data_IF_173662300948
#
_entry.id   IF_173662300948
#
_cell.length_a   1.000
_cell.length_b   1.000
_cell.length_c   1.000
_cell.angle_alpha   90.00
_cell.angle_beta   90.00
_cell.angle_gamma   90.00
#
_symmetry.space_group_name_H-M   'P 1'
#
loop_
_entity.id
_entity.type
_entity.pdbx_description
1 polymer ?
#
# COMPACT_ATOMS: atom_id res chain seq x y z
N UNK A 1 -2.71 26.99 9.45
CA UNK A 1 -2.88 26.68 8.36
C UNK A 1 -3.29 25.33 7.93
N UNK A 2 -4.41 24.78 7.28
CA UNK A 2 -4.50 23.55 6.35
C UNK A 2 -3.19 23.29 5.31
N UNK A 3 -2.48 22.83 5.58
CA UNK A 3 -1.65 22.17 4.10
C UNK A 3 -2.59 22.14 3.29
N UNK A 4 -2.69 23.11 2.02
CA UNK A 4 -3.09 22.10 0.78
C UNK A 4 -3.03 21.19 0.26
N UNK A 5 -3.76 20.07 0.31
CA UNK A 5 -2.96 18.67 -0.03
C UNK A 5 -3.85 18.89 -1.44
N UNK A 6 -3.18 17.78 -2.47
CA UNK A 6 -4.00 16.93 -3.84
C UNK A 6 -4.16 16.03 -3.68
N UNK A 7 -4.20 15.26 -2.59
CA UNK A 7 -4.92 14.53 -2.59
C UNK A 7 -6.32 14.07 -3.33
N UNK A 8 -7.24 14.89 -2.78
CA UNK A 8 -8.72 14.76 -3.26
C UNK A 8 -8.51 15.65 -4.99
N UNK A 9 -7.73 15.67 -5.60
CA UNK A 9 -7.47 16.33 -6.93
C UNK A 9 -7.47 14.83 -7.66
N UNK A 10 -6.04 14.24 -7.21
CA UNK A 10 -5.40 12.72 -7.86
C UNK A 10 -6.39 11.71 -7.35
N UNK A 11 -7.06 11.47 -6.86
CA UNK A 11 -8.05 10.54 -5.93
C UNK A 11 -9.22 10.83 -7.51
N UNK A 12 -9.52 11.93 -7.62
CA UNK A 12 -10.68 12.86 -8.43
C UNK A 12 -10.24 11.84 -9.91
N UNK A 13 -9.19 12.27 -10.46
CA UNK A 13 -8.79 11.68 -11.72
C UNK A 13 -7.96 10.15 -11.80
N UNK A 14 -7.85 9.66 -10.38
CA UNK A 14 -8.12 8.23 -10.85
C UNK A 14 -9.41 7.57 -10.93
N UNK A 15 -10.31 8.64 -10.55
CA UNK A 15 -12.22 7.82 -10.76
C UNK A 15 -12.09 8.21 -12.26
N UNK A 16 -12.25 9.17 -12.71
CA UNK A 16 -12.27 9.64 -13.75
C UNK A 16 -11.71 8.93 -15.06
N UNK A 17 -10.27 8.72 -14.88
CA UNK A 17 -9.63 7.69 -15.70
C UNK A 17 -10.31 6.10 -15.68
N UNK A 18 -10.79 5.68 -15.11
CA UNK A 18 -11.35 4.35 -14.73
C UNK A 18 -12.85 4.53 -15.18
N UNK A 19 -13.66 5.82 -14.94
CA UNK A 19 -14.87 5.79 -15.18
C UNK A 19 -14.64 5.75 -17.43
N UNK A 20 -13.66 6.80 -17.81
CA UNK A 20 -13.57 6.40 -18.85
C UNK A 20 -12.83 5.77 -19.63
N UNK A 21 -12.62 4.49 -19.24
CA UNK A 21 -12.03 3.36 -19.38
C UNK A 21 -10.36 3.57 -19.74
N UNK A 22 -9.63 3.96 -19.16
CA UNK A 22 -8.49 3.93 -19.30
C UNK A 22 -7.70 2.95 -18.95
N UNK A 23 -7.16 2.25 -20.17
CA UNK A 23 -6.56 1.00 -19.09
C UNK A 23 -5.31 1.15 -18.64
N UNK A 24 -5.03 -0.15 -17.86
CA UNK A 24 -3.52 -0.76 -17.84
C UNK A 24 -2.81 -0.79 -18.84
N UNK A 25 -1.37 -0.52 -19.24
CA UNK A 25 -0.66 -1.49 -20.07
C UNK A 25 0.28 -1.63 -19.82
N UNK A 26 0.22 -3.17 -20.11
CA UNK A 26 1.47 -4.48 -19.27
C UNK A 26 2.76 -3.60 -20.42
N UNK A 27 3.82 -3.75 -19.83
CA UNK A 27 4.68 -3.33 -21.16
C UNK A 27 5.69 -4.41 -21.82
N UNK A 28 5.50 -5.30 -20.61
CA UNK A 28 6.17 -6.80 -21.42
C UNK A 28 5.24 -8.22 -20.53
N UNK A 29 5.65 -8.95 -21.14
CA UNK A 29 5.26 -9.92 -20.17
C UNK A 29 6.06 -10.48 -18.82
N UNK A 30 7.30 -10.36 -19.08
CA UNK A 30 8.21 -10.07 -18.32
C UNK A 30 8.48 -9.00 -17.13
N UNK A 31 7.65 -7.74 -17.47
CA UNK A 31 7.90 -6.82 -16.45
C UNK A 31 6.04 -7.11 -16.01
N UNK A 32 6.02 -6.92 -14.38
CA UNK A 32 5.15 -7.39 -13.72
C UNK A 32 5.04 -6.34 -12.88
N UNK A 33 5.82 -5.46 -12.55
CA UNK A 33 6.15 -4.66 -11.23
C UNK A 33 5.28 -3.21 -11.80
N UNK A 34 5.83 -2.94 -13.30
CA UNK A 34 5.62 -1.29 -13.09
C UNK A 34 3.97 -0.95 -13.70
N UNK A 35 3.30 -1.77 -14.15
CA UNK A 35 1.97 -1.33 -15.05
C UNK A 35 0.89 -0.49 -14.45
N UNK A 36 0.63 -0.49 -13.26
CA UNK A 36 -0.40 -0.01 -12.06
C UNK A 36 0.64 1.63 -11.99
N UNK A 37 1.90 1.64 -11.72
CA UNK A 37 2.49 2.48 -11.39
C UNK A 37 2.34 3.47 -12.40
N UNK A 38 2.66 2.99 -14.16
CA UNK A 38 2.28 3.38 -15.37
C UNK A 38 0.82 4.55 -15.23
N UNK A 39 0.11 3.66 -14.93
CA UNK A 39 -1.32 4.29 -15.31
C UNK A 39 -1.54 4.89 -14.51
N UNK A 40 -0.86 4.88 -12.90
CA UNK A 40 -1.24 6.20 -11.99
C UNK A 40 -0.54 7.34 -12.05
N UNK A 41 0.69 7.12 -12.33
CA UNK A 41 1.54 8.18 -13.48
C UNK A 41 1.10 9.28 -14.37
N UNK A 42 0.76 8.44 -15.78
CA UNK A 42 -0.35 9.15 -16.51
C UNK A 42 -1.68 10.52 -15.79
N UNK A 43 -2.11 10.06 -14.42
CA UNK A 43 -2.84 10.75 -13.37
C UNK A 43 -2.38 12.21 -13.06
N UNK A 44 -0.80 11.63 -12.88
CA UNK A 44 -0.31 13.34 -12.13
C UNK A 44 0.30 14.10 -12.94
N UNK A 45 0.31 13.63 -14.79
CA UNK A 45 0.92 14.00 -15.50
C UNK A 45 -0.71 14.59 -16.11
N UNK A 46 -1.36 14.59 -15.86
CA UNK A 46 -2.78 14.79 -16.40
C UNK A 46 -3.17 16.05 -15.32
N UNK A 47 -2.45 15.77 -14.03
CA UNK A 47 -2.79 17.30 -13.66
C UNK A 47 -2.26 18.14 -13.71
N UNK A 48 -0.99 17.87 -14.42
CA UNK A 48 -0.17 18.79 -14.55
C UNK A 48 0.81 18.84 -13.40
N UNK A 49 0.93 17.98 -12.24
CA UNK A 49 1.59 17.59 -10.85
C UNK A 49 3.25 17.22 -11.63
N UNK A 50 4.27 18.22 -11.22
CA UNK A 50 5.81 17.97 -11.16
C UNK A 50 5.89 16.50 -9.73
N UNK A 51 6.96 15.62 -10.45
CA UNK A 51 7.14 14.78 -9.30
C UNK A 51 8.44 14.08 -9.87
N UNK A 52 9.08 14.02 -8.54
CA UNK A 52 10.35 12.90 -8.82
C UNK A 52 10.12 11.63 -8.56
N UNK A 53 10.78 10.14 -8.59
CA UNK A 53 11.04 9.34 -8.21
C UNK A 53 10.86 7.89 -8.77
N UNK A 54 10.64 8.23 -10.33
CA UNK A 54 10.61 6.97 -11.30
C UNK A 54 11.44 5.81 -11.35
N UNK A 55 12.15 5.32 -10.43
CA UNK A 55 12.84 4.51 -10.50
C UNK A 55 13.16 3.92 -9.47
N UNK A 56 13.59 2.38 -9.99
CA UNK A 56 14.17 1.20 -8.85
C UNK A 56 14.31 1.34 -7.26
N UNK A 57 13.74 1.13 -6.69
CA UNK A 57 14.35 1.30 -5.04
C UNK A 57 14.40 2.88 -4.52
N UNK A 58 13.34 3.33 -5.15
CA UNK A 58 12.52 4.84 -4.46
C UNK A 58 11.77 4.93 -3.71
N UNK A 59 11.62 5.05 -2.14
CA UNK A 59 10.15 5.39 -1.74
C UNK A 59 10.38 7.15 -0.92
N UNK A 60 9.14 7.42 -1.47
CA UNK A 60 7.87 6.40 -2.08
C UNK A 60 8.13 6.58 -3.70
N UNK A 61 7.72 5.88 -4.30
CA UNK A 61 7.15 5.80 -5.51
C UNK A 61 7.33 7.07 -6.33
N UNK A 62 6.63 7.94 -5.93
CA UNK A 62 5.93 9.40 -6.73
C UNK A 62 6.50 10.59 -5.55
N UNK A 63 7.56 11.59 -5.96
CA UNK A 63 7.41 12.43 -4.33
C UNK A 63 6.94 14.03 -5.12
N UNK A 64 6.30 14.84 -5.16
CA UNK A 64 5.46 15.71 -5.86
C UNK A 64 6.27 16.65 -5.55
N UNK A 65 6.64 17.83 -6.30
CA UNK A 65 7.65 18.62 -6.40
C UNK A 65 7.51 20.20 -5.68
N UNK A 66 5.59 20.45 -5.66
CA UNK A 66 5.44 21.77 -5.26
C UNK A 66 4.39 21.42 -3.72
N UNK A 67 4.33 20.20 -3.88
CA UNK A 67 3.58 19.53 -2.38
C UNK A 67 4.06 18.74 -1.45
N UNK A 68 4.34 18.99 -0.48
CA UNK A 68 4.74 18.26 0.39
C UNK A 68 4.30 16.54 1.03
N UNK A 69 3.93 15.96 -0.24
CA UNK A 69 3.71 15.08 -0.27
C UNK A 69 3.78 13.38 -1.19
N UNK A 70 4.17 12.23 -1.19
CA UNK A 70 4.28 11.36 -1.89
C UNK A 70 3.38 10.26 -1.80
N UNK A 71 3.25 9.63 -3.03
CA UNK A 71 2.35 8.43 -3.48
C UNK A 71 3.48 6.74 -3.45
N UNK A 72 2.96 6.09 -3.01
CA UNK A 72 3.19 4.58 -3.00
C UNK A 72 2.39 3.69 -3.62
N UNK A 73 2.93 2.87 -4.77
CA UNK A 73 1.54 2.23 -5.39
C UNK A 73 1.84 0.93 -5.47
N UNK A 74 0.95 0.33 -4.91
CA UNK A 74 0.26 -1.22 -4.91
C UNK A 74 -0.53 -1.65 -6.07
N UNK A 75 0.28 -2.41 -7.26
CA UNK A 75 -0.57 -3.13 -8.24
C UNK A 75 -0.90 -4.23 -7.59
N UNK A 76 -1.58 -5.28 -7.25
CA UNK A 76 -1.93 -5.90 -6.95
C UNK A 76 -3.48 -7.04 -7.91
N UNK A 77 -2.77 -8.41 -8.29
CA UNK A 77 -3.57 -8.89 -8.98
C UNK A 77 -4.85 -9.77 -8.28
N UNK A 78 -6.27 -9.93 -9.19
CA UNK A 78 -7.40 -9.94 -8.46
C UNK A 78 -8.88 -11.14 -9.44
N UNK A 79 -9.27 -12.26 -9.15
CA UNK A 79 -8.87 -12.88 -7.25
C UNK A 79 -7.18 -13.42 -7.00
N UNK A 80 -7.00 -12.95 -6.06
CA UNK A 80 -5.60 -13.58 -5.73
C UNK A 80 -5.45 -12.43 -4.00
N UNK A 81 -4.19 -11.80 -4.14
CA UNK A 81 -3.54 -10.73 -3.24
C UNK A 81 -4.66 -10.08 -2.86
N UNK A 82 -5.30 -10.44 -1.76
CA UNK A 82 -6.32 -9.39 -0.93
C UNK A 82 -5.78 -9.05 -0.04
N UNK A 83 -5.36 -9.84 1.03
CA UNK A 83 -5.20 -9.49 2.14
C UNK A 83 -4.31 -8.96 2.98
N UNK A 84 -2.42 -8.78 1.47
CA UNK A 84 -1.41 -8.27 2.59
C UNK A 84 -1.00 -8.08 1.50
N UNK A 85 0.11 -6.96 1.25
CA UNK A 85 1.06 -6.61 0.58
C UNK A 85 2.88 -6.66 0.72
N UNK A 86 3.76 -6.31 0.06
CA UNK A 86 4.77 -6.33 0.78
C UNK A 86 5.19 -4.83 0.66
N UNK A 87 5.43 -4.48 1.96
CA UNK A 87 6.40 -3.36 2.02
C UNK A 87 7.84 -3.37 2.53
N UNK A 88 8.40 -3.77 0.84
CA UNK A 88 9.94 -3.72 0.69
C UNK A 88 10.36 -2.49 0.76
N UNK A 89 11.93 -2.63 1.94
CA UNK A 89 12.51 -1.48 1.85
C UNK A 89 12.01 -0.46 2.54
N UNK A 90 10.42 -0.22 3.16
CA UNK A 90 10.30 0.69 4.37
C UNK A 90 8.99 0.28 5.27
N UNK A 91 8.47 0.25 5.96
CA UNK A 91 7.56 0.12 7.02
C UNK A 91 6.80 0.85 6.48
N UNK A 92 5.61 0.44 6.27
CA UNK A 92 4.27 1.55 5.86
C UNK A 92 4.21 2.99 7.08
N UNK A 93 3.97 3.94 6.34
CA UNK A 93 4.22 5.26 7.19
C UNK A 93 3.20 6.48 6.30
N UNK A 94 2.69 6.80 7.12
CA UNK A 94 1.91 8.67 6.58
C UNK A 94 3.34 9.36 6.55
N UNK A 95 4.21 9.26 6.95
CA UNK A 95 5.13 10.51 7.12
C UNK A 95 6.44 10.14 6.46
N UNK A 96 7.07 10.76 5.62
CA UNK A 96 8.23 10.32 5.52
C UNK A 96 9.01 11.63 4.91
N UNK A 97 9.96 11.55 5.39
CA UNK A 97 11.12 12.86 5.16
C UNK A 97 10.06 14.47 5.21
N UNK A 98 9.74 14.40 6.05
CA UNK A 98 8.64 16.08 6.23
C UNK A 98 7.10 15.47 5.15
N UNK A 99 7.07 14.70 4.25
CA UNK A 99 6.02 14.72 3.72
C UNK A 99 4.76 13.60 3.76
N UNK A 100 3.69 13.58 3.74
CA UNK A 100 2.62 13.27 3.52
C UNK A 100 2.82 11.75 2.65
N UNK A 101 2.61 10.79 3.21
CA UNK A 101 2.55 9.41 1.99
C UNK A 101 0.94 9.06 2.06
N UNK A 102 0.78 8.72 0.87
CA UNK A 102 -0.49 8.29 0.35
C UNK A 102 0.09 6.82 -0.40
N UNK A 103 -1.30 5.84 -0.34
CA UNK A 103 -1.05 4.45 -0.76
C UNK A 103 -1.58 4.39 -1.91
N UNK A 104 -1.39 4.17 -2.53
CA UNK A 104 -2.44 3.64 -3.96
C UNK A 104 -2.49 2.26 -4.30
N UNK A 105 -3.71 1.30 -4.01
CA UNK A 105 -4.07 0.12 -4.32
C UNK A 105 -4.68 0.38 -5.38
N UNK A 106 -4.27 -0.23 -6.20
CA UNK A 106 -5.23 -0.80 -7.32
C UNK A 106 -5.39 -2.54 -8.16
N UNK A 107 -6.42 -2.86 -7.91
CA UNK A 107 -6.62 -4.20 -8.12
C UNK A 107 -6.62 -4.65 -10.07
N UNK A 108 -6.20 -5.46 -10.67
CA UNK A 108 -6.50 -5.62 -12.05
C UNK A 108 -6.32 -7.00 -12.09
N UNK A 109 -7.16 -7.57 -13.03
CA UNK A 109 -7.60 -9.24 -13.21
C UNK A 109 -6.23 -9.86 -13.14
N UNK A 110 -5.85 -10.99 -12.15
CA UNK A 110 -4.90 -11.92 -12.37
C UNK A 110 -4.84 -13.01 -13.51
N UNK A 111 -5.91 -13.41 -14.50
CA UNK A 111 -6.06 -13.88 -15.44
C UNK A 111 -6.00 -12.80 -16.72
N UNK A 112 -4.91 -12.59 -16.84
CA UNK A 112 -5.03 -11.73 -18.42
C UNK A 112 -4.96 -12.52 -19.70
N UNK A 113 -5.63 -13.86 -20.08
CA UNK A 113 -5.43 -14.32 -20.89
C UNK A 113 -6.93 -13.98 -22.38
N UNK A 114 -7.93 -13.55 -21.83
CA UNK A 114 -9.06 -12.70 -22.02
C UNK A 114 -8.45 -11.45 -22.75
N UNK A 115 -7.58 -10.44 -22.28
CA UNK A 115 -7.27 -9.36 -23.15
C UNK A 115 -6.35 -9.60 -24.65
N UNK A 116 -6.88 -8.99 -25.36
CA UNK A 116 -6.14 -9.05 -26.73
C UNK A 116 -4.52 -8.67 -26.49
N UNK A 117 -3.30 -9.77 -26.53
CA UNK A 117 -2.22 -9.47 -26.89
C UNK A 117 -1.75 -8.36 -28.34
N UNK A 118 -1.29 -7.74 -27.88
CA UNK A 118 -1.19 -6.66 -28.40
C UNK A 118 0.31 -6.65 -29.27
N UNK A 119 1.00 -7.75 -29.22
CA UNK A 119 2.26 -8.00 -29.44
C UNK A 119 3.77 -7.78 -28.45
N UNK A 120 4.36 -9.37 -27.97
CA UNK A 120 5.29 -8.94 -27.12
C UNK A 120 4.72 -9.43 -25.91
N UNK A 121 3.56 -10.10 -26.17
CA UNK A 121 2.87 -10.46 -24.45
C UNK A 121 2.45 -9.12 -23.86
N UNK A 122 2.04 -7.78 -24.55
CA UNK A 122 1.86 -6.85 -24.06
C UNK A 122 0.33 -6.84 -24.04
N UNK A 123 -0.75 -6.02 -22.98
CA UNK A 123 -2.08 -6.67 -23.09
C UNK A 123 -2.81 -5.43 -22.58
N UNK A 124 -3.71 -4.52 -22.51
CA UNK A 124 -4.15 -3.80 -22.27
C UNK A 124 -5.61 -4.70 -20.91
N UNK A 125 -5.91 -4.06 -19.73
CA UNK A 125 -6.81 -4.38 -18.51
C UNK A 125 -7.37 -3.58 -18.05
N UNK A 126 -8.41 -3.29 -17.53
CA UNK A 126 -8.54 -2.67 -16.65
C UNK A 126 -8.43 -2.23 -15.31
N UNK A 127 -8.35 -1.54 -14.18
CA UNK A 127 -8.56 -1.37 -13.21
C UNK A 127 -10.09 -1.95 -12.45
N UNK A 128 -10.01 -2.95 -11.57
CA UNK A 128 -11.15 -3.49 -11.15
C UNK A 128 -12.06 -2.61 -10.09
N UNK A 129 -10.87 -2.62 -9.07
CA UNK A 129 -11.28 -1.48 -8.03
C UNK A 129 -9.79 -0.23 -7.36
N UNK A 130 -10.09 0.22 -6.59
CA UNK A 130 -9.15 1.82 -6.28
C UNK A 130 -9.14 1.70 -4.75
N UNK A 131 -8.54 1.48 -4.11
CA UNK A 131 -8.11 2.24 -2.61
C UNK A 131 -7.13 3.59 -2.70
N UNK A 132 -6.95 4.46 -2.41
CA UNK A 132 -6.21 5.53 -2.09
C UNK A 132 -6.35 5.65 -0.53
N UNK A 133 -5.19 5.18 -0.18
CA UNK A 133 -5.10 5.99 1.87
C UNK A 133 -4.37 6.73 2.12
N UNK A 134 -4.19 6.95 3.30
CA UNK A 134 -2.77 7.72 3.85
C UNK A 134 -2.18 6.76 4.65
N UNK A 135 -0.61 6.82 4.51
CA UNK A 135 0.06 5.49 5.24
C UNK A 135 -0.29 5.15 6.22
N UNK A 136 -0.53 6.29 7.73
CA UNK A 136 -1.17 6.39 8.94
C UNK A 136 -2.52 5.33 8.95
N UNK A 137 -3.30 4.93 8.07
CA UNK A 137 -3.98 4.00 7.99
C UNK A 137 -3.80 2.48 8.16
N UNK A 138 -2.79 2.69 7.55
CA UNK A 138 -1.73 0.51 7.52
C UNK A 138 -1.11 0.86 8.94
N UNK A 139 0.00 1.60 9.26
CA UNK A 139 0.67 1.87 10.38
C UNK A 139 1.19 3.34 10.46
N UNK A 140 0.59 3.64 12.12
CA UNK A 140 0.90 5.02 12.83
C UNK A 140 2.19 5.42 13.63
N UNK A 141 3.23 4.24 13.56
CA UNK A 141 4.24 4.41 14.05
C UNK A 141 5.08 5.19 12.93
N UNK A 142 5.92 6.43 13.13
CA UNK A 142 6.79 7.06 12.34
C UNK A 142 8.02 6.84 12.59
N UNK A 143 8.71 6.29 13.65
CA UNK A 143 10.28 6.25 14.27
C UNK A 143 10.97 5.64 13.94
N UNK A 144 10.38 4.14 13.53
CA UNK A 144 11.23 2.91 13.22
C UNK A 144 12.17 3.27 11.76
N UNK A 145 13.17 2.94 12.63
CA UNK A 145 14.08 3.60 10.73
C UNK A 145 15.23 1.76 11.25
N UNK A 146 14.95 0.94 9.94
CA UNK A 146 16.11 -0.05 10.05
C UNK A 146 17.14 0.18 8.89
N UNK A 147 17.87 -0.35 9.80
CA UNK A 147 19.80 -0.48 9.70
C UNK A 147 19.93 -1.59 8.53
N UNK A 148 20.15 -1.72 7.45
CA UNK A 148 21.05 -2.50 6.85
C UNK A 148 22.03 -2.90 7.46
N UNK A 149 22.03 -4.68 8.05
CA UNK A 149 23.21 -5.37 8.94
C UNK A 149 23.23 -6.56 8.52
N UNK A 150 24.89 -7.19 8.39
CA UNK A 150 25.22 -8.31 7.99
C UNK A 150 25.62 -8.96 8.62
N UNK A 151 25.66 -10.19 8.93
CA UNK A 151 26.79 -11.26 9.57
C UNK A 151 27.37 -12.15 8.78
N UNK A 152 28.56 -12.53 9.03
CA UNK A 152 29.49 -12.84 8.28
C UNK A 152 29.65 -14.37 8.83
N UNK A 153 30.51 -15.59 8.08
CA UNK A 153 30.84 -16.80 8.59
C UNK A 153 29.80 -17.45 8.55
N UNK A 154 28.74 -17.74 7.75
CA UNK A 154 27.65 -18.77 7.47
C UNK A 154 28.45 -19.73 6.32
N UNK A 155 27.53 -20.85 6.36
CA UNK A 155 27.95 -21.85 5.52
C UNK A 155 28.91 -22.79 5.97
N UNK A 156 29.35 -24.12 4.88
CA UNK A 156 29.95 -24.98 5.70
C UNK A 156 32.00 -24.63 5.77
N UNK A 157 31.89 -23.33 4.71
CA UNK A 157 33.23 -22.78 4.19
C UNK A 157 33.43 -21.30 5.55
N UNK A 158 32.11 -21.10 5.82
CA UNK A 158 32.13 -19.82 6.39
C UNK A 158 32.30 -18.27 5.61
N UNK A 159 32.41 -18.39 4.41
CA UNK A 159 32.32 -17.14 3.34
C UNK A 159 31.18 -16.78 2.90
N UNK A 160 29.94 -17.36 3.40
CA UNK A 160 28.48 -16.85 3.36
C UNK A 160 28.39 -15.50 4.44
N UNK A 161 27.38 -14.67 3.53
CA UNK A 161 27.30 -13.64 4.69
C UNK A 161 25.63 -13.86 4.73
N UNK A 162 24.61 -13.78 5.93
CA UNK A 162 23.27 -13.59 6.14
C UNK A 162 23.75 -11.99 6.22
N UNK A 163 22.54 -11.39 5.50
CA UNK A 163 21.72 -9.78 5.68
C UNK A 163 21.03 -9.80 6.27
N UNK A 164 20.54 -9.41 7.15
CA UNK A 164 18.94 -8.41 7.46
C UNK A 164 18.14 -7.48 6.42
N UNK A 165 17.15 -8.06 5.82
CA UNK A 165 16.60 -7.29 4.69
C UNK A 165 15.14 -6.93 5.00
N UNK A 166 14.85 -5.95 4.61
CA UNK A 166 13.69 -5.06 4.85
C UNK A 166 12.50 -5.57 3.65
N UNK A 167 12.26 -7.06 4.63
CA UNK A 167 10.90 -7.65 4.03
C UNK A 167 9.39 -7.35 5.08
N UNK A 168 8.57 -6.72 4.62
CA UNK A 168 7.75 -6.44 6.07
C UNK A 168 6.09 -6.76 4.96
N UNK A 169 5.05 -7.78 6.01
CA UNK A 169 4.11 -7.67 5.08
C UNK A 169 2.94 -6.83 6.03
N UNK A 170 2.07 -6.43 4.95
CA UNK A 170 0.99 -5.34 5.74
C UNK A 170 -0.28 -5.52 5.07
N UNK A 171 -1.20 -5.34 6.19
CA UNK A 171 -2.56 -5.51 5.49
C UNK A 171 -2.98 -4.33 4.13
N UNK A 172 -3.56 -4.96 3.46
CA UNK A 172 -4.02 -4.12 2.38
C UNK A 172 -5.47 -3.26 3.03
N UNK A 173 -6.05 -2.31 2.44
CA UNK A 173 -6.85 -1.25 3.03
C UNK A 173 -8.42 -2.49 2.54
N UNK A 174 -8.56 -3.41 1.36
CA UNK A 174 -9.48 -4.41 1.67
C UNK A 174 -9.42 -5.35 1.89
N UNK A 175 -8.63 -5.48 3.17
CA UNK A 175 -8.64 -6.42 4.16
C UNK A 175 -9.25 -5.44 5.32
N UNK A 176 -8.44 -4.75 5.49
CA UNK A 176 -9.12 -3.46 6.50
C UNK A 176 -10.28 -3.53 6.85
N UNK A 177 -11.28 -3.30 5.77
CA UNK A 177 -12.35 -2.86 5.54
C UNK A 177 -13.61 -3.56 4.65
N UNK A 178 -14.96 -3.49 5.22
CA UNK A 178 -15.91 -3.73 3.82
C UNK A 178 -16.50 -2.74 3.34
N UNK A 179 -16.89 -2.36 1.95
CA UNK A 179 -17.47 -1.73 1.37
C UNK A 179 -16.85 -1.45 0.51
N UNK A 180 -15.64 -1.65 0.22
CA UNK A 180 -14.11 -1.30 -0.72
C UNK A 180 -14.36 -2.05 -1.87
N UNK A 181 -14.23 -3.62 -1.78
CA UNK A 181 -14.25 -4.24 -2.96
C UNK A 181 -15.04 -3.90 -4.05
N UNK A 182 -15.08 -3.70 -5.47
CA UNK A 182 -15.73 -3.83 -6.52
C UNK A 182 -16.08 -1.94 -6.39
N UNK A 183 -15.31 -1.24 -5.66
CA UNK A 183 -15.38 0.61 -5.96
C UNK A 183 -14.35 0.99 -5.35
N UNK A 184 -14.21 2.16 -6.03
CA UNK A 184 -13.37 3.22 -5.70
C UNK A 184 -13.27 4.11 -4.61
N UNK A 185 -12.68 4.40 -3.65
CA UNK A 185 -12.82 4.63 -2.29
C UNK A 185 -11.26 5.60 -1.70
N UNK A 186 -11.34 6.75 -1.16
CA UNK A 186 -10.40 7.64 -0.49
C UNK A 186 -10.42 7.50 0.97
N UNK A 187 -9.66 7.10 1.62
CA UNK A 187 -9.26 6.91 3.21
C UNK A 187 -8.61 7.87 3.42
N UNK A 188 -8.57 9.06 4.48
CA UNK A 188 -7.94 9.90 4.91
C UNK A 188 -7.95 9.92 6.30
N UNK A 189 -7.22 10.83 7.43
CA UNK A 189 -7.15 11.18 8.37
C UNK A 189 -8.62 12.16 8.65
N UNK A 190 -9.51 12.12 9.34
CA UNK A 190 -10.45 12.71 9.87
C UNK A 190 -10.10 14.62 9.73
N UNK A 191 -8.60 14.44 10.54
CA UNK A 191 -7.93 16.33 10.40
C UNK A 191 -7.95 16.64 8.84
N UNK A 192 -7.48 16.22 7.90
CA UNK A 192 -7.60 16.54 7.01
C UNK A 192 -9.08 16.73 6.09
N UNK A 193 -10.17 17.03 6.91
CA UNK A 193 -11.22 17.54 6.24
C UNK A 193 -11.85 16.97 5.09
N UNK A 194 -12.86 17.34 4.93
CA UNK A 194 -13.16 16.67 3.40
C UNK A 194 -13.36 17.75 2.45
N UNK A 195 -13.48 17.59 0.70
CA UNK A 195 -14.17 18.53 -0.37
C UNK A 195 -15.46 18.41 -0.60
N UNK A 196 -16.24 19.55 -1.01
CA UNK A 196 -17.38 19.17 -1.62
C UNK A 196 -17.90 18.65 -2.76
N UNK A 197 -16.64 17.45 -3.02
CA UNK A 197 -17.01 16.93 -4.58
C UNK A 197 -17.20 15.71 -4.21
N UNK A 198 -16.75 15.30 -3.04
CA UNK A 198 -17.42 14.05 -2.04
C UNK A 198 -18.09 14.11 -1.34
N UNK A 199 -18.71 12.96 -1.02
CA UNK A 199 -19.50 12.15 0.28
C UNK A 199 -18.50 11.39 0.77
N UNK A 200 -19.15 11.54 2.60
CA UNK A 200 -18.76 10.63 3.28
C UNK A 200 -19.66 9.25 2.98
N UNK A 201 -18.83 8.24 3.21
CA UNK A 201 -19.19 6.77 2.83
C UNK A 201 -19.03 5.83 4.17
N UNK A 202 -18.08 6.52 5.14
CA UNK A 202 -17.92 5.61 6.30
C UNK A 202 -16.85 7.02 6.95
N UNK A 203 -16.93 6.14 8.45
CA UNK A 203 -15.95 6.78 9.77
C UNK A 203 -15.52 5.44 10.03
N UNK A 204 -14.04 5.76 10.36
CA UNK A 204 -12.79 5.07 10.11
C UNK A 204 -12.53 4.66 11.55
N UNK A 205 -11.84 3.87 12.26
CA UNK A 205 -10.85 3.83 13.59
C UNK A 205 -10.00 2.85 13.76
N UNK A 206 -8.86 3.20 13.76
CA UNK A 206 -7.79 2.04 13.93
C UNK A 206 -7.29 2.27 15.30
N UNK A 207 -7.01 1.13 16.00
CA UNK A 207 -6.41 1.52 17.72
C UNK A 207 -4.97 0.82 17.46
N UNK A 208 -4.06 1.26 18.31
CA UNK A 208 -2.65 0.52 18.26
C UNK A 208 -3.07 -0.92 19.48
N UNK A 209 -2.03 -1.64 18.88
CA UNK A 209 -2.31 -3.12 19.30
C UNK A 209 -1.41 -2.48 20.91
N UNK A 210 -1.92 -3.75 21.67
CA UNK A 210 -1.25 -4.01 23.53
C UNK A 210 0.42 -3.92 23.33
N UNK A 211 0.41 -4.83 22.39
CA UNK A 211 2.25 -4.97 22.42
C UNK A 211 2.74 -4.82 21.03
N UNK A 212 4.23 -4.45 20.99
CA UNK A 212 4.75 -4.41 20.02
C UNK A 212 5.56 -5.59 19.80
N UNK A 213 6.26 -5.93 18.84
CA UNK A 213 7.83 -6.56 18.25
C UNK A 213 8.78 -5.37 18.20
N UNK A 214 9.79 -6.07 19.65
CA UNK A 214 11.25 -5.01 19.12
C UNK A 214 12.15 -5.82 18.99
N UNK A 215 12.23 -7.42 19.21
CA UNK A 215 13.43 -8.59 18.97
C UNK A 215 12.82 -9.40 18.15
N UNK A 216 13.75 -10.09 17.81
CA UNK A 216 13.78 -11.72 17.21
C UNK A 216 14.88 -12.29 17.38
N UNK A 217 14.66 -13.70 17.76
CA UNK A 217 15.80 -14.47 17.31
C UNK A 217 15.52 -15.66 16.31
N UNK A 218 16.47 -16.29 15.21
CA UNK A 218 16.13 -17.19 14.62
C UNK A 218 17.20 -18.50 14.50
N UNK A 219 16.83 -19.40 15.63
CA UNK A 219 18.16 -20.55 15.42
C UNK A 219 18.47 -21.21 14.73
N UNK A 220 18.95 -21.34 13.57
CA UNK A 220 19.53 -22.10 12.35
C UNK A 220 19.73 -23.51 12.88
N UNK A 221 19.72 -24.16 13.87
CA UNK A 221 20.25 -25.53 14.24
C UNK A 221 18.86 -26.00 14.47
N UNK A 222 17.60 -25.59 14.80
CA UNK A 222 16.12 -25.71 15.15
C UNK A 222 15.35 -25.41 14.02
N UNK A 223 15.32 -24.51 13.44
CA UNK A 223 15.05 -23.28 12.59
C UNK A 223 13.45 -22.78 13.38
N UNK A 224 13.86 -22.60 14.58
CA UNK A 224 12.80 -21.84 15.57
C UNK A 224 12.87 -20.13 15.25
N UNK A 225 11.59 -19.44 15.01
CA UNK A 225 11.81 -17.86 15.26
C UNK A 225 11.35 -17.74 16.42
N UNK A 226 11.98 -16.55 17.38
CA UNK A 226 11.04 -16.33 18.17
C UNK A 226 11.38 -14.67 18.71
N UNK A 227 10.26 -14.62 18.87
CA UNK A 227 10.00 -12.86 18.83
C UNK A 227 10.16 -12.47 20.47
N UNK A 228 10.25 -11.33 20.50
CA UNK A 228 10.30 -10.75 21.65
C UNK A 228 9.31 -9.22 22.08
N UNK A 229 8.84 -9.15 22.87
CA UNK A 229 7.49 -8.37 22.88
C UNK A 229 7.47 -7.40 23.93
N UNK A 230 7.55 -5.96 23.75
CA UNK A 230 6.83 -4.69 24.94
C UNK A 230 5.29 -4.50 24.90
N UNK A 231 4.96 -3.95 26.23
CA UNK A 231 3.99 -3.54 25.69
C UNK A 231 4.45 -2.22 25.11
N UNK A 232 3.26 -1.48 24.23
CA UNK A 232 2.80 -0.53 23.32
C UNK A 232 2.47 0.60 24.54
N UNK A 233 3.76 1.77 24.46
CA UNK A 233 3.33 2.84 25.39
C UNK A 233 2.24 3.22 25.14
N UNK A 234 1.45 3.27 23.77
CA UNK A 234 0.42 3.96 23.73
C UNK A 234 -0.63 2.79 22.74
N UNK A 235 -0.56 2.01 23.44
CA UNK A 235 -1.75 0.66 23.62
C UNK A 235 -3.21 1.82 23.49
N UNK A 236 -4.07 1.12 22.64
CA UNK A 236 -5.66 1.99 22.67
C UNK A 236 -5.75 3.12 22.43
N UNK A 237 -4.54 3.35 21.43
CA UNK A 237 -4.55 5.22 21.26
C UNK A 237 -5.14 5.11 19.35
N UNK A 238 -6.43 6.13 19.46
CA UNK A 238 -7.17 5.60 18.39
C UNK A 238 -6.67 6.68 16.93
N UNK A 239 -6.36 6.24 16.21
CA UNK A 239 -7.12 7.25 14.89
C UNK A 239 -8.21 7.10 13.93
N UNK A 240 -8.55 7.99 13.84
CA UNK A 240 -9.54 8.23 13.17
C UNK A 240 -9.54 9.13 11.65
N UNK A 241 -10.54 8.19 10.76
CA UNK A 241 -10.31 8.31 9.46
C UNK A 241 -11.42 8.49 8.55
N UNK A 242 -11.61 9.04 7.62
CA UNK A 242 -12.93 9.11 6.44
C UNK A 242 -13.20 8.40 5.48
N UNK A 243 -13.68 7.92 5.08
CA UNK A 243 -13.75 6.85 3.82
C UNK A 243 -14.80 8.06 2.87
N UNK A 244 -14.14 8.25 1.58
CA UNK A 244 -14.98 9.35 0.85
C UNK A 244 -14.99 8.61 -0.82
N UNK A 245 -15.77 9.35 -1.39
CA UNK A 245 -16.50 8.61 -2.90
C UNK A 245 -16.30 10.46 -3.16
N UNK A 246 -16.93 10.49 -4.67
CA UNK A 246 -17.08 11.72 -5.76
C UNK A 246 -18.71 11.06 -5.24
N UNK A 247 -19.62 12.72 -5.08
CA UNK A 247 -20.59 12.84 -5.05
C UNK A 247 -21.80 12.01 -5.84
N UNK A 248 -20.67 11.64 -7.06
CA UNK A 248 -21.79 11.09 -8.35
C UNK A 248 -21.72 9.29 -8.29
N UNK A 249 -20.71 9.26 -7.17
CA UNK A 249 -20.44 7.34 -7.37
C UNK A 249 -21.09 6.86 -6.21
N UNK A 250 -21.19 5.54 -5.78
CA UNK A 250 -22.29 4.60 -5.16
C UNK A 250 -21.72 4.55 -3.33
N UNK A 251 -23.33 5.20 -3.15
CA UNK A 251 -22.83 5.49 -1.55
C UNK A 251 -22.70 4.37 -0.19
N UNK A 252 -22.21 3.43 -1.07
CA UNK A 252 -22.20 1.77 -0.57
C UNK A 252 -21.40 2.08 0.94
N UNK A 253 -21.88 1.96 2.57
CA UNK A 253 -21.09 2.60 3.52
C UNK A 253 -19.88 1.90 3.28
N UNK A 254 -18.92 1.80 4.50
CA UNK A 254 -17.36 1.60 4.43
C UNK A 254 -17.24 1.57 5.82
N UNK A 255 -16.93 0.29 6.54
CA UNK A 255 -16.25 0.06 7.74
C UNK A 255 -15.42 -0.48 8.34
N UNK A 256 -14.59 -0.80 9.54
CA UNK A 256 -13.84 -1.85 9.62
C UNK A 256 -14.29 -3.12 9.73
N UNK A 257 -13.57 -3.74 8.87
CA UNK A 257 -13.61 -5.60 9.41
C UNK A 257 -13.49 -5.93 11.27
N UNK A 258 -14.36 -6.74 11.24
CA UNK A 258 -14.52 -6.85 13.32
C UNK A 258 -13.38 -7.30 13.60
N UNK A 259 -12.57 -7.86 13.25
CA UNK A 259 -11.60 -9.01 13.31
C UNK A 259 -10.01 -8.40 12.86
N UNK A 260 -9.08 -8.43 14.08
CA UNK A 260 -8.00 -7.95 13.46
C UNK A 260 -7.26 -9.09 12.24
N UNK A 261 -6.92 -8.15 10.84
CA UNK A 261 -6.03 -9.23 10.32
C UNK A 261 -4.72 -9.06 10.33
N UNK A 262 -4.55 -10.61 11.28
CA UNK A 262 -2.73 -10.72 11.14
C UNK A 262 -2.67 -11.09 9.96
N UNK A 263 -1.50 -10.68 9.66
CA UNK A 263 -0.68 -11.74 8.65
C UNK A 263 -0.99 -13.13 9.00
N UNK A 264 -1.13 -13.84 7.74
CA UNK A 264 -0.71 -15.59 8.41
C UNK A 264 0.64 -15.33 8.76
N UNK A 265 0.44 -16.31 10.06
CA UNK A 265 1.63 -17.04 10.46
C UNK A 265 2.40 -18.29 9.73
N UNK A 266 3.86 -17.86 9.12
CA UNK A 266 3.89 -18.58 7.60
C UNK A 266 3.04 -20.28 8.14
N UNK A 267 2.22 -20.01 7.34
CA UNK A 267 1.94 -21.73 6.73
C UNK A 267 2.55 -21.81 5.23
N UNK A 268 3.93 -21.98 5.26
CA UNK A 268 4.56 -22.35 4.14
C UNK A 268 4.17 -23.96 4.05
N UNK A 269 4.02 -24.62 3.30
CA UNK A 269 3.77 -26.00 2.97
C UNK A 269 5.58 -26.39 3.27
N UNK A 270 5.74 -27.37 3.94
CA UNK A 270 6.61 -28.31 4.07
C UNK A 270 6.89 -29.02 2.69
N UNK A 271 7.68 -28.04 2.11
CA UNK A 271 8.11 -28.95 0.72
C UNK A 271 8.62 -29.97 0.72
N UNK A 272 8.34 -31.52 0.70
CA UNK A 272 9.01 -32.83 1.09
C UNK A 272 10.13 -32.67 -0.11
#
# INVERSE_FOLDING_TARGET
MTKKTTCFDVFEQCVLAVQAGELIESVSAKDKEFHFQNWFQKRLQKLALHFEGSGRNIYPDFCLVEYTEGYEIKGLAWPGREKDYDANSQVPTGHHNGRQIFYVFGRYPADLAQFADQGNGQRQYPVVDLVICHGDFLNADHNYVHKNKSVKGFGAYGDIMIRDRKMYVAPTPFALTEGTTGLITLIVPESMGGDPRFQNVGRLTRAEADTLVVGYTFDLRTNELKAEYIPNPRAGAQHRFVAFRLANQANKPVSMLRAPVLPDENTAPDEA
#
